data_IF_290360935304
#
_entry.id   IF_290360935304
#
_cell.length_a   1.000
_cell.length_b   1.000
_cell.length_c   1.000
_cell.angle_alpha   90.00
_cell.angle_beta   90.00
_cell.angle_gamma   90.00
#
_symmetry.space_group_name_H-M   'P 1'
#
loop_
_entity.id
_entity.type
_entity.pdbx_description
1 polymer ?
#
# COMPACT_ATOMS: atom_id res chain seq x y z
N UNK A 1 -9.54 -27.18 7.26
CA UNK A 1 -8.87 -26.23 6.49
C UNK A 1 -8.78 -24.99 6.78
N UNK A 2 -7.08 -24.87 6.74
CA UNK A 2 -6.91 -22.96 7.33
C UNK A 2 -7.95 -22.09 6.07
N UNK A 3 -8.43 -21.25 6.48
CA UNK A 3 -9.32 -19.68 6.12
C UNK A 3 -8.21 -19.71 4.76
N UNK A 4 -9.07 -19.71 3.68
CA UNK A 4 -8.12 -18.78 2.43
C UNK A 4 -8.47 -17.57 2.04
N UNK A 5 -7.90 -16.76 1.68
CA UNK A 5 -8.51 -15.34 1.05
C UNK A 5 -8.09 -15.48 -0.72
N UNK A 6 -8.71 -15.29 -1.78
CA UNK A 6 -8.83 -15.34 -3.01
C UNK A 6 -9.04 -14.09 -3.54
N UNK A 7 -8.06 -13.43 -4.53
CA UNK A 7 -7.80 -12.17 -5.37
C UNK A 7 -7.85 -12.75 -6.83
N UNK A 8 -8.77 -11.51 -7.38
CA UNK A 8 -8.82 -12.06 -8.73
C UNK A 8 -8.96 -10.12 -9.15
N UNK A 9 -8.30 -9.52 -9.91
CA UNK A 9 -8.02 -8.45 -10.67
C UNK A 9 -7.57 -8.56 -12.40
N UNK A 10 -8.51 -7.33 -12.78
CA UNK A 10 -8.54 -6.93 -14.09
C UNK A 10 -8.00 -5.82 -14.14
N UNK A 11 -7.37 -5.59 -15.24
CA UNK A 11 -7.21 -4.05 -15.81
C UNK A 11 -6.96 -4.01 -17.22
N UNK A 12 -7.25 -2.68 -17.60
CA UNK A 12 -7.15 -2.82 -19.15
C UNK A 12 -6.69 -1.58 -19.22
N UNK A 13 -5.55 -1.67 -20.49
CA UNK A 13 -4.75 -0.15 -20.94
C UNK A 13 -4.98 -0.30 -22.43
N UNK A 14 -4.73 1.26 -23.12
CA UNK A 14 -4.54 1.55 -24.56
C UNK A 14 -3.48 1.95 -24.38
N UNK A 15 -2.04 0.94 -25.16
CA UNK A 15 -1.25 1.96 -25.62
C UNK A 15 -0.55 2.13 -26.95
N UNK A 16 -0.63 3.76 -26.49
CA UNK A 16 -0.28 4.67 -27.87
C UNK A 16 1.06 4.83 -28.09
N UNK A 17 2.15 4.65 -27.32
CA UNK A 17 3.26 4.37 -27.82
C UNK A 17 4.19 3.32 -26.95
N UNK A 18 4.43 1.99 -27.69
CA UNK A 18 4.76 0.79 -27.75
C UNK A 18 6.69 1.16 -26.78
N UNK A 19 6.18 0.21 -26.17
CA UNK A 19 7.56 0.36 -24.85
C UNK A 19 7.84 -0.89 -23.24
N UNK A 20 8.59 -0.36 -22.94
CA UNK A 20 8.50 -1.08 -21.55
C UNK A 20 7.94 -0.68 -20.47
N UNK A 21 6.96 -1.71 -19.88
CA UNK A 21 6.18 -1.25 -18.64
C UNK A 21 6.63 -2.16 -17.67
N UNK A 22 5.96 -1.72 -15.95
CA UNK A 22 6.16 -2.79 -14.77
C UNK A 22 5.04 -2.92 -14.48
N UNK A 23 4.42 -4.19 -14.02
CA UNK A 23 3.25 -4.66 -13.49
C UNK A 23 3.54 -5.62 -11.99
N UNK A 24 3.18 -4.68 -11.05
CA UNK A 24 3.29 -5.05 -10.08
C UNK A 24 1.55 -5.33 -8.92
N UNK A 25 1.34 -6.28 -9.37
CA UNK A 25 -0.20 -6.81 -8.66
C UNK A 25 0.03 -8.29 -8.16
N UNK A 26 1.52 -9.01 -8.05
CA UNK A 26 1.18 -10.49 -7.18
C UNK A 26 1.47 -10.54 -5.86
N UNK A 27 0.97 -11.13 -5.20
CA UNK A 27 0.54 -11.12 -3.98
C UNK A 27 1.87 -11.43 -3.82
N UNK A 28 2.65 -10.66 -2.39
CA UNK A 28 3.86 -11.12 -2.00
C UNK A 28 4.14 -12.61 -1.53
N UNK A 29 3.07 -12.91 -1.24
CA UNK A 29 3.32 -14.53 -0.48
C UNK A 29 1.55 -15.23 -1.46
N UNK A 30 1.66 -15.81 -2.30
CA UNK A 30 0.27 -16.29 -2.51
C UNK A 30 1.25 -18.18 -2.37
N UNK A 31 0.20 -19.00 -1.98
CA UNK A 31 0.54 -20.01 -2.55
C UNK A 31 0.29 -21.20 -3.79
N UNK A 32 -0.77 -20.16 -4.72
CA UNK A 32 -0.97 -20.43 -6.27
C UNK A 32 -1.27 -18.55 -6.93
N UNK A 33 -0.85 -18.62 -7.92
CA UNK A 33 -1.32 -17.60 -8.64
C UNK A 33 -0.92 -17.69 -10.14
N UNK A 34 -1.59 -17.16 -10.70
CA UNK A 34 -1.50 -16.56 -12.25
C UNK A 34 -1.44 -15.48 -12.69
N UNK A 35 -0.66 -14.33 -13.95
CA UNK A 35 -0.73 -13.82 -14.18
C UNK A 35 -0.77 -13.88 -15.96
N UNK A 36 -1.65 -13.46 -16.30
CA UNK A 36 -2.39 -13.59 -17.68
C UNK A 36 -2.34 -12.21 -18.27
N UNK A 37 -1.79 -11.80 -19.44
CA UNK A 37 -1.85 -10.76 -20.28
C UNK A 37 -2.35 -11.05 -21.93
N UNK A 38 -2.77 -10.01 -22.91
CA UNK A 38 -3.33 -10.41 -23.73
C UNK A 38 -2.46 -10.55 -24.74
N UNK A 39 -1.49 -9.77 -24.92
CA UNK A 39 -0.58 -9.86 -26.16
C UNK A 39 0.36 -11.13 -25.43
N UNK A 40 1.21 -11.11 -26.91
CA UNK A 40 2.53 -12.18 -26.84
C UNK A 40 3.47 -11.46 -26.32
N UNK A 41 4.37 -11.74 -25.53
CA UNK A 41 5.76 -11.42 -25.29
C UNK A 41 6.24 -12.31 -24.26
N UNK A 42 7.42 -11.99 -23.43
CA UNK A 42 7.79 -12.68 -22.34
C UNK A 42 7.98 -11.77 -20.92
N UNK A 43 7.90 -11.91 -20.21
CA UNK A 43 7.92 -10.80 -19.00
C UNK A 43 9.77 -11.01 -18.29
N UNK A 44 9.76 -9.74 -17.61
CA UNK A 44 11.14 -10.51 -16.91
C UNK A 44 10.73 -9.94 -15.48
N UNK A 45 11.10 -10.66 -14.79
CA UNK A 45 10.44 -10.30 -13.50
C UNK A 45 11.85 -9.90 -12.77
N UNK A 46 11.15 -8.93 -11.94
CA UNK A 46 11.79 -8.07 -11.08
C UNK A 46 11.26 -8.06 -9.42
N UNK A 47 12.57 -8.40 -8.45
CA UNK A 47 12.23 -8.67 -7.01
C UNK A 47 12.83 -7.33 -6.33
N UNK A 48 11.80 -7.12 -5.62
CA UNK A 48 12.69 -6.53 -4.57
C UNK A 48 12.83 -6.33 -3.03
N UNK A 49 12.81 -5.90 -2.29
CA UNK A 49 12.73 -5.85 -0.55
C UNK A 49 11.49 -6.61 -0.01
N UNK A 50 11.32 -6.68 0.62
CA UNK A 50 10.02 -7.34 1.50
C UNK A 50 8.83 -7.49 0.58
N UNK A 51 9.30 -8.53 -0.31
CA UNK A 51 8.59 -9.18 -1.10
C UNK A 51 7.78 -8.55 -2.54
N UNK A 52 8.02 -7.62 -2.71
CA UNK A 52 7.24 -6.79 -4.04
C UNK A 52 8.16 -7.39 -5.11
N UNK A 53 7.60 -7.58 -5.79
CA UNK A 53 7.38 -8.35 -7.61
C UNK A 53 6.88 -7.57 -8.56
N UNK A 54 7.35 -7.44 -9.09
CA UNK A 54 6.96 -6.69 -10.86
C UNK A 54 7.39 -7.74 -11.81
N UNK A 55 6.74 -7.64 -13.05
CA UNK A 55 6.60 -8.08 -14.24
C UNK A 55 6.87 -6.94 -15.44
N UNK A 56 8.03 -7.14 -15.94
CA UNK A 56 8.37 -5.86 -16.93
C UNK A 56 8.27 -6.55 -17.99
N UNK A 57 7.43 -5.92 -19.15
CA UNK A 57 6.69 -6.57 -20.03
C UNK A 57 7.41 -5.04 -21.56
N UNK A 58 7.44 -5.76 -22.29
CA UNK A 58 7.45 -4.75 -23.71
C UNK A 58 5.73 -4.58 -24.11
N UNK A 59 5.36 -3.59 -23.75
CA UNK A 59 4.46 -3.45 -24.77
C UNK A 59 3.66 -2.93 -25.89
N UNK A 60 3.30 -4.12 -26.80
CA UNK A 60 3.09 -3.47 -28.38
C UNK A 60 1.55 -1.74 -27.64
N UNK A 61 1.71 -1.69 -29.56
CA UNK A 61 0.60 -0.89 -29.49
C UNK A 61 -0.95 -1.31 -29.68
N UNK A 62 -1.76 -0.51 -28.95
CA UNK A 62 -3.25 -1.37 -28.72
C UNK A 62 -3.77 -1.30 -27.46
N UNK A 63 -4.80 -2.14 -27.40
CA UNK A 63 -5.82 -2.10 -26.54
C UNK A 63 -5.58 -3.68 -25.58
N UNK A 64 -5.13 -3.74 -24.33
CA UNK A 64 -4.48 -4.96 -23.73
C UNK A 64 -4.92 -5.15 -22.53
N UNK A 65 -5.11 -6.23 -22.24
CA UNK A 65 -5.96 -7.05 -20.99
C UNK A 65 -4.72 -7.18 -19.84
N UNK A 66 -4.94 -7.34 -18.26
CA UNK A 66 -3.99 -7.84 -17.50
C UNK A 66 -5.51 -8.53 -16.75
N UNK A 67 -4.98 -9.72 -16.48
CA UNK A 67 -5.71 -10.37 -15.43
C UNK A 67 -5.12 -11.01 -14.17
N UNK A 68 -4.71 -10.95 -13.50
CA UNK A 68 -4.46 -11.60 -12.36
C UNK A 68 -5.09 -12.31 -11.08
N UNK A 69 -4.67 -13.78 -10.57
CA UNK A 69 -5.58 -14.24 -9.73
C UNK A 69 -5.01 -15.27 -9.05
N UNK A 70 -4.74 -15.06 -7.51
CA UNK A 70 -4.45 -16.10 -6.56
C UNK A 70 -4.91 -16.44 -5.13
N UNK A 71 -4.40 -17.28 -4.69
CA UNK A 71 -4.90 -18.10 -3.30
C UNK A 71 -3.90 -18.07 -2.48
N UNK A 72 -4.37 -17.80 -1.20
CA UNK A 72 -3.45 -17.99 0.28
C UNK A 72 -4.54 -18.30 1.10
N UNK A 73 -3.61 -19.52 2.31
CA UNK A 73 -4.37 -19.84 3.44
C UNK A 73 -3.76 -18.28 4.49
N UNK A 74 -5.13 -18.15 5.27
CA UNK A 74 -4.58 -17.32 6.18
C UNK A 74 -4.10 -17.89 7.42
N UNK A 75 -2.73 -17.21 7.20
CA UNK A 75 -2.17 -17.61 9.09
C UNK A 75 -1.87 -16.56 9.30
N UNK A 76 -1.25 -16.90 10.54
CA UNK A 76 -0.25 -15.29 11.58
C UNK A 76 0.48 -15.17 11.06
N UNK A 77 1.56 -14.41 10.38
CA UNK A 77 2.53 -14.19 10.28
C UNK A 77 3.61 -14.19 11.58
N UNK A 78 5.09 -14.33 11.78
CA UNK A 78 5.69 -13.85 12.59
C UNK A 78 6.10 -12.44 12.34
N UNK A 79 6.19 -11.39 13.20
CA UNK A 79 6.29 -10.11 13.02
C UNK A 79 7.97 -9.65 12.28
N UNK A 80 7.88 -9.20 11.59
CA UNK A 80 9.34 -9.62 10.34
C UNK A 80 10.08 -8.00 11.67
N UNK A 81 11.40 -8.25 11.63
CA UNK A 81 12.46 -7.25 12.42
C UNK A 81 12.85 -6.23 11.38
N UNK A 82 12.65 -5.07 12.28
CA UNK A 82 13.32 -3.75 11.74
C UNK A 82 14.45 -4.13 11.67
N UNK A 83 15.32 -3.64 10.52
CA UNK A 83 16.75 -4.13 9.92
C UNK A 83 17.49 -2.20 10.21
N UNK A 84 18.59 -2.02 10.42
CA UNK A 84 19.57 -0.64 9.96
C UNK A 84 19.40 -0.11 8.56
N UNK A 85 18.98 -0.70 7.45
CA UNK A 85 18.82 -0.15 6.57
C UNK A 85 17.43 0.23 6.35
N UNK A 86 16.56 -0.75 6.73
CA UNK A 86 15.23 0.17 6.81
C UNK A 86 15.23 1.12 7.78
N UNK A 87 15.58 1.34 8.83
CA UNK A 87 16.08 2.55 9.75
C UNK A 87 16.55 4.06 8.59
N UNK A 88 17.50 3.73 8.49
CA UNK A 88 17.86 4.54 7.32
C UNK A 88 17.37 5.01 6.15
N UNK A 89 16.57 3.86 5.57
CA UNK A 89 16.01 4.35 4.11
C UNK A 89 14.23 4.83 4.91
N UNK A 90 13.87 4.68 5.83
CA UNK A 90 12.01 4.62 5.90
C UNK A 90 12.00 5.83 6.87
N UNK A 91 13.06 6.50 7.58
CA UNK A 91 13.24 7.73 8.47
C UNK A 91 13.03 9.10 7.58
N UNK A 92 13.97 8.63 5.89
CA UNK A 92 14.08 9.83 5.29
C UNK A 92 12.23 10.22 4.81
N UNK A 93 12.82 11.94 4.33
CA UNK A 93 11.33 12.48 3.31
C UNK A 93 11.48 11.17 1.94
N UNK A 94 10.47 11.10 1.59
CA UNK A 94 10.04 11.12 0.33
C UNK A 94 9.47 11.82 -0.56
N UNK A 95 9.06 11.65 -1.84
CA UNK A 95 8.36 12.34 -2.57
C UNK A 95 6.86 12.54 -2.48
N UNK A 96 5.61 11.26 -1.61
CA UNK A 96 4.65 11.95 -1.15
C UNK A 96 4.23 11.89 0.60
N UNK A 97 5.59 11.66 0.71
CA UNK A 97 6.05 12.14 2.42
C UNK A 97 6.94 12.74 3.10
N UNK A 98 6.86 14.24 2.61
CA UNK A 98 7.83 15.36 2.88
C UNK A 98 7.97 15.49 4.61
N UNK A 99 8.88 14.51 5.12
CA UNK A 99 8.28 14.66 7.08
C UNK A 99 9.39 15.71 7.37
N UNK A 100 10.13 16.25 6.80
CA UNK A 100 10.80 17.29 6.83
C UNK A 100 9.89 18.84 6.42
N UNK A 101 9.23 18.86 5.95
CA UNK A 101 8.13 19.75 5.79
C UNK A 101 6.97 20.18 6.48
N UNK A 102 6.57 19.49 7.75
CA UNK A 102 5.55 18.83 9.09
C UNK A 102 5.76 19.88 9.92
N UNK A 103 7.05 21.16 10.49
CA UNK A 103 7.42 21.14 11.17
C UNK A 103 6.10 22.81 11.31
N UNK A 104 5.42 22.84 12.73
CA UNK A 104 4.03 23.56 12.42
C UNK A 104 2.71 22.80 12.61
N UNK A 105 2.57 21.68 11.19
CA UNK A 105 1.39 20.90 11.53
C UNK A 105 1.33 19.45 12.21
N UNK A 106 2.22 19.54 12.66
CA UNK A 106 2.35 18.05 13.59
C UNK A 106 1.74 18.57 15.46
N UNK A 107 0.56 17.80 15.58
CA UNK A 107 -0.36 18.40 16.96
C UNK A 107 0.91 18.29 18.24
N UNK A 108 0.83 19.02 18.86
CA UNK A 108 1.34 19.20 20.27
C UNK A 108 1.24 18.16 21.12
N UNK A 109 0.32 17.56 21.27
CA UNK A 109 -0.07 16.34 21.76
C UNK A 109 0.72 14.80 21.47
N UNK A 110 1.18 15.29 20.11
CA UNK A 110 2.03 14.06 19.43
C UNK A 110 3.23 13.93 20.04
N UNK A 111 4.00 15.47 19.73
CA UNK A 111 5.14 16.05 20.24
C UNK A 111 5.51 15.46 22.12
N UNK A 112 4.60 15.26 22.88
CA UNK A 112 4.97 14.90 24.26
C UNK A 112 4.59 13.44 24.26
N UNK A 113 4.38 12.86 23.43
CA UNK A 113 4.26 11.07 23.80
C UNK A 113 5.81 10.86 23.33
N UNK A 114 6.14 9.59 24.23
CA UNK A 114 7.24 9.12 24.04
C UNK A 114 7.01 7.58 23.70
N UNK A 115 7.78 6.75 23.27
CA UNK A 115 8.17 5.29 22.62
C UNK A 115 6.74 5.20 21.19
N UNK A 116 7.30 4.97 20.39
CA UNK A 116 6.06 4.12 19.24
C UNK A 116 5.27 3.23 19.85
N UNK A 117 5.57 2.78 20.47
CA UNK A 117 3.88 1.91 20.79
C UNK A 117 2.53 2.94 21.34
N UNK A 118 2.51 4.24 21.52
CA UNK A 118 2.10 5.28 21.82
C UNK A 118 1.74 5.95 21.01
N UNK A 119 2.88 6.69 20.22
CA UNK A 119 3.00 7.33 18.81
C UNK A 119 1.97 7.06 18.00
N UNK A 120 2.30 5.52 17.16
CA UNK A 120 2.10 5.33 16.04
C UNK A 120 0.26 5.41 16.10
N UNK A 121 -0.49 4.94 17.21
CA UNK A 121 -1.41 4.70 17.10
C UNK A 121 -2.31 6.15 17.45
N UNK A 122 -1.79 7.14 18.20
CA UNK A 122 -2.29 8.55 18.52
C UNK A 122 -1.74 9.44 17.30
N UNK A 123 -1.06 8.75 16.12
CA UNK A 123 -0.55 9.27 14.85
C UNK A 123 -1.92 9.03 14.11
N UNK A 124 -2.20 7.24 14.21
CA UNK A 124 -3.66 6.86 12.91
C UNK A 124 -4.88 7.32 13.60
N UNK A 125 -5.08 7.95 14.85
CA UNK A 125 -6.58 8.17 15.31
C UNK A 125 -6.41 9.39 14.96
N UNK A 126 -5.47 10.61 15.23
CA UNK A 126 -5.04 11.76 14.96
C UNK A 126 -5.86 12.06 13.31
N UNK A 127 -5.14 11.49 12.67
CA UNK A 127 -4.88 11.20 10.88
C UNK A 127 -6.95 10.92 10.57
N UNK A 128 -7.29 9.71 11.40
CA UNK A 128 -8.19 9.55 11.13
C UNK A 128 -9.74 10.54 11.71
N UNK A 129 -9.13 11.00 12.65
CA UNK A 129 -10.59 12.37 13.16
C UNK A 129 -10.17 13.55 11.87
N UNK A 130 -9.07 13.62 11.11
CA UNK A 130 -8.52 14.67 10.53
C UNK A 130 -9.05 14.69 9.33
N UNK A 131 -8.80 13.95 8.86
CA UNK A 131 -9.00 13.51 7.60
C UNK A 131 -11.08 13.04 7.09
N UNK A 132 -11.76 13.28 5.47
CA UNK A 132 -12.17 13.04 5.18
C UNK A 132 -12.29 11.94 4.40
N UNK A 133 -12.77 10.77 3.81
CA UNK A 133 -12.67 9.86 2.79
C UNK A 133 -13.16 10.51 2.01
N UNK A 134 -12.68 10.87 0.94
CA UNK A 134 -13.44 11.63 -0.35
C UNK A 134 -12.89 10.77 -1.66
N UNK A 135 -13.29 9.85 -1.80
CA UNK A 135 -13.05 9.54 -3.45
C UNK A 135 -13.31 10.66 -4.59
N UNK A 136 -11.72 10.69 -5.25
CA UNK A 136 -11.72 11.66 -6.34
C UNK A 136 -10.66 13.17 -5.82
N UNK A 137 -11.35 13.51 -4.30
CA UNK A 137 -10.54 14.35 -3.72
C UNK A 137 -9.23 14.83 -3.96
N UNK A 138 -8.29 13.97 -4.82
CA UNK A 138 -6.96 13.87 -4.19
C UNK A 138 -6.42 13.86 -6.03
N UNK A 139 -5.05 14.78 -6.27
CA UNK A 139 -4.80 14.48 -7.35
C UNK A 139 -3.30 13.69 -7.56
N UNK A 140 -2.89 13.18 -8.56
CA UNK A 140 -1.90 12.31 -8.43
C UNK A 140 -0.26 12.87 -7.93
N UNK A 141 0.09 14.10 -7.62
CA UNK A 141 0.86 14.71 -7.59
C UNK A 141 0.94 15.12 -5.68
N UNK A 142 -0.45 15.37 -5.29
CA UNK A 142 -0.65 15.96 -3.27
C UNK A 142 0.44 14.82 -3.12
N UNK A 143 1.11 14.95 -1.84
CA UNK A 143 1.48 15.04 -0.81
C UNK A 143 1.02 15.18 0.07
N UNK A 144 1.45 14.42 2.14
CA UNK A 144 0.48 14.30 2.84
C UNK A 144 0.70 16.26 3.60
N UNK A 145 1.65 17.05 2.58
CA UNK A 145 1.27 18.19 3.32
C UNK A 145 0.06 18.95 2.26
N UNK A 146 -0.38 18.42 1.30
CA UNK A 146 -1.37 18.86 0.59
C UNK A 146 -2.51 18.39 1.20
N UNK A 147 -2.93 17.07 1.43
CA UNK A 147 -3.65 16.37 2.38
C UNK A 147 -4.12 17.11 3.37
N UNK A 148 -3.13 17.40 4.12
CA UNK A 148 -3.54 17.98 5.17
C UNK A 148 -4.18 19.15 5.60
N UNK A 149 -3.66 20.07 4.57
CA UNK A 149 -4.27 21.21 4.41
C UNK A 149 -5.84 21.16 4.08
N UNK A 150 -6.37 20.17 2.55
CA UNK A 150 -7.25 20.02 2.50
C UNK A 150 -7.66 19.37 2.98
N UNK A 151 -7.88 18.69 4.03
CA UNK A 151 -8.47 17.44 4.85
C UNK A 151 -9.33 16.65 4.28
N UNK A 152 -8.66 16.26 3.31
CA UNK A 152 -9.54 15.39 2.60
C UNK A 152 -8.76 14.64 1.96
N UNK A 153 -9.22 12.92 1.32
CA UNK A 153 -8.41 12.25 0.37
C UNK A 153 -9.11 10.86 0.65
N UNK A 154 -7.67 10.03 -0.30
CA UNK A 154 -8.02 8.60 -0.24
C UNK A 154 -7.44 7.81 0.92
N UNK A 155 -7.41 6.29 0.67
CA UNK A 155 -6.58 5.25 1.32
C UNK A 155 -4.89 5.66 1.44
N UNK A 156 -4.23 6.44 0.10
CA UNK A 156 -3.19 6.54 -0.45
C UNK A 156 -3.01 7.81 0.49
N UNK A 157 -3.29 8.55 0.39
CA UNK A 157 -3.27 10.41 1.26
C UNK A 157 -3.11 9.67 2.74
N UNK A 158 -4.34 9.06 3.13
CA UNK A 158 -4.29 8.52 4.72
C UNK A 158 -2.81 7.95 5.34
N UNK A 159 -2.52 6.74 4.49
CA UNK A 159 -0.65 6.60 4.49
C UNK A 159 -0.06 7.55 4.49
N UNK A 160 0.05 8.40 3.48
CA UNK A 160 1.29 9.24 3.56
C UNK A 160 1.21 10.11 4.28
N UNK A 161 0.17 10.51 5.24
CA UNK A 161 -0.15 11.62 6.36
C UNK A 161 0.39 10.71 7.36
N UNK A 162 -0.13 9.36 7.55
CA UNK A 162 0.59 9.00 8.93
C UNK A 162 1.93 8.42 8.56
N UNK A 163 2.94 8.23 7.37
CA UNK A 163 3.73 7.83 6.98
C UNK A 163 4.87 9.03 7.19
N UNK A 164 4.45 10.32 7.34
CA UNK A 164 5.35 11.52 7.07
C UNK A 164 4.93 11.85 8.59
N UNK A 165 4.02 11.68 9.44
CA UNK A 165 3.73 12.09 10.62
C UNK A 165 4.93 11.15 11.91
N UNK A 166 5.28 9.76 11.11
CA UNK A 166 5.62 8.75 12.15
C UNK A 166 7.09 9.69 11.86
N UNK A 167 7.36 9.18 10.27
CA UNK A 167 9.06 9.87 9.77
C UNK A 167 9.28 11.22 10.74
N UNK A 168 8.21 11.92 11.10
CA UNK A 168 8.87 13.65 11.40
C UNK A 168 9.26 13.12 12.84
N UNK A 169 8.68 12.10 13.58
CA UNK A 169 9.23 11.79 14.92
C UNK A 169 10.28 10.33 15.29
N UNK A 170 10.66 10.68 14.18
CA UNK A 170 12.12 9.31 13.73
C UNK A 170 12.00 7.90 13.79
N UNK A 171 10.43 7.94 13.68
CA UNK A 171 9.66 6.28 13.69
C UNK A 171 9.78 5.67 12.28
N UNK A 172 10.38 4.61 11.49
CA UNK A 172 10.52 3.98 10.38
C UNK A 172 9.35 3.76 9.98
N UNK A 173 8.95 4.28 9.14
CA UNK A 173 7.44 4.26 8.69
C UNK A 173 7.48 3.91 6.60
N UNK A 174 6.50 2.44 6.80
CA UNK A 174 6.55 2.47 4.98
C UNK A 174 4.95 1.91 4.82
N UNK A 175 5.11 2.36 3.31
CA UNK A 175 3.89 2.54 2.51
C UNK A 175 3.76 0.45 2.15
N UNK A 176 2.53 0.32 1.64
CA UNK A 176 2.70 -0.97 1.48
C UNK A 176 0.74 -0.62 0.75
N UNK A 177 0.95 -0.96 -0.51
CA UNK A 177 -0.47 -1.51 -1.61
C UNK A 177 -1.21 -2.96 -0.99
N UNK A 178 -2.05 -3.24 -0.94
CA UNK A 178 -2.45 -4.71 -0.50
C UNK A 178 -3.71 -4.70 -1.02
N UNK A 179 -4.19 -5.85 -1.03
CA UNK A 179 -5.59 -6.26 -1.33
C UNK A 179 -6.52 -6.84 0.36
N UNK A 180 -7.67 -6.13 0.24
CA UNK A 180 -8.20 -6.45 1.25
C UNK A 180 -9.55 -6.71 1.71
N UNK A 181 -9.99 -8.15 1.76
CA UNK A 181 -10.97 -8.61 1.97
C UNK A 181 -12.15 -7.75 2.83
N UNK A 182 -12.91 -7.48 2.69
CA UNK A 182 -14.18 -6.56 3.46
C UNK A 182 -14.05 -5.45 2.93
N UNK A 183 -13.09 -4.92 2.06
CA UNK A 183 -13.13 -3.06 1.39
C UNK A 183 -14.46 -3.07 0.51
N UNK A 184 -14.81 -1.92 0.50
CA UNK A 184 -16.15 -1.70 -0.24
C UNK A 184 -16.73 -0.35 0.02
N UNK A 185 -16.53 0.08 -1.73
CA UNK A 185 -16.58 -0.89 -2.92
C UNK A 185 -14.84 -1.53 -2.98
N UNK A 186 -14.52 -2.76 -3.39
CA UNK A 186 -13.91 -3.25 -3.66
C UNK A 186 -12.95 -2.86 -4.67
N UNK A 187 -11.14 -2.27 -4.00
CA UNK A 187 -9.92 -1.94 -4.71
C UNK A 187 -9.21 -2.01 -4.27
N UNK A 188 -7.95 -1.71 -5.15
CA UNK A 188 -6.60 -1.56 -4.71
C UNK A 188 -6.48 -0.73 -2.91
N UNK A 189 -6.04 -1.20 -2.23
CA UNK A 189 -6.39 -0.98 -0.89
C UNK A 189 -4.20 -0.15 -0.58
N UNK A 190 -4.18 0.80 0.37
CA UNK A 190 -3.02 1.20 0.74
C UNK A 190 -3.45 1.45 2.22
N UNK A 191 -2.23 0.99 2.77
CA UNK A 191 -2.27 1.31 4.06
C UNK A 191 -0.66 1.09 4.48
N UNK A 192 -0.15 1.84 5.79
CA UNK A 192 1.46 1.61 6.25
C UNK A 192 1.60 1.07 7.19
N UNK A 193 3.25 0.64 7.48
CA UNK A 193 3.54 -0.23 8.50
C UNK A 193 4.66 0.69 9.19
N UNK A 194 4.42 0.58 10.57
CA UNK A 194 5.31 1.43 11.38
C UNK A 194 6.57 0.31 12.08
N UNK A 195 7.48 0.93 12.42
CA UNK A 195 8.60 0.27 13.50
C UNK A 195 7.77 0.28 15.31
N UNK A 196 7.83 -0.89 15.67
CA UNK A 196 7.60 -0.61 17.39
C UNK A 196 7.83 -1.88 17.89
N UNK A 197 9.08 -1.15 18.76
CA UNK A 197 9.64 -2.23 19.46
C UNK A 197 10.79 -3.53 18.52
N UNK A 198 11.09 -2.64 17.69
CA UNK A 198 11.96 -3.30 16.74
C UNK A 198 11.40 -4.48 15.76
N UNK A 199 10.41 -4.07 15.25
CA UNK A 199 9.81 -5.10 14.44
C UNK A 199 8.52 -4.58 13.31
N UNK A 200 8.36 -4.32 11.74
CA UNK A 200 7.03 -4.57 11.74
C UNK A 200 4.98 -4.26 11.98
N UNK A 201 4.85 -3.44 11.93
CA UNK A 201 3.03 -3.62 11.97
C UNK A 201 2.42 -2.99 10.85
N UNK A 202 1.51 -3.66 10.56
CA UNK A 202 0.43 -2.70 9.92
C UNK A 202 -0.78 -1.83 10.40
N UNK A 203 -0.89 0.03 10.25
CA UNK A 203 -1.83 0.39 10.75
C UNK A 203 -2.61 0.80 9.05
N UNK A 204 -3.69 1.17 9.33
CA UNK A 204 -5.11 2.06 8.46
C UNK A 204 -5.35 2.89 9.18
N UNK A 205 -5.08 4.69 9.29
CA UNK A 205 -6.35 5.17 9.45
C UNK A 205 -7.51 5.59 8.90
N UNK A 206 -7.50 4.45 7.92
CA UNK A 206 -9.19 4.54 6.96
C UNK A 206 -10.45 3.60 7.25
N UNK A 207 -9.34 2.66 8.34
CA UNK A 207 -10.52 1.58 8.84
C UNK A 207 -11.27 0.93 8.24
N UNK A 208 -11.28 1.24 6.94
CA UNK A 208 -12.21 0.80 6.07
C UNK A 208 -12.40 -0.96 5.99
N UNK A 209 -11.67 -1.75 6.18
CA UNK A 209 -11.27 -3.22 6.35
C UNK A 209 -10.11 -3.95 7.15
N UNK A 210 -10.18 -4.88 7.56
CA UNK A 210 -9.83 -5.53 8.66
C UNK A 210 -7.99 -5.92 8.48
N UNK A 211 -7.39 -5.24 9.34
CA UNK A 211 -5.90 -5.44 9.03
C UNK A 211 -5.62 -6.74 8.69
N UNK A 212 -6.05 -7.94 9.60
CA UNK A 212 -6.04 -9.47 10.12
C UNK A 212 -5.80 -9.98 8.48
N UNK A 213 -6.89 -9.55 7.26
CA UNK A 213 -7.23 -10.54 6.27
C UNK A 213 -6.29 -9.56 5.12
N UNK A 214 -5.83 -8.56 5.48
CA UNK A 214 -5.00 -7.86 4.29
C UNK A 214 -3.58 -8.55 3.56
N UNK A 215 -3.97 -8.68 2.14
CA UNK A 215 -2.18 -9.89 1.58
C UNK A 215 -1.55 -8.41 0.94
N UNK A 216 -0.67 -8.76 1.70
CA UNK A 216 0.36 -7.79 0.44
C UNK A 216 0.67 -7.76 -0.62
N UNK A 217 0.86 -6.67 -1.34
CA UNK A 217 1.32 -6.45 -3.15
C UNK A 217 3.24 -5.86 -3.14
N UNK A 218 2.84 -5.05 -2.73
CA UNK A 218 4.31 -3.78 -2.51
C UNK A 218 4.54 -2.85 -1.73
N UNK A 219 5.98 -2.90 -1.21
CA UNK A 219 6.31 -2.07 0.43
C UNK A 219 7.16 -1.29 -0.73
N UNK A 220 7.05 0.24 -0.18
CA UNK A 220 8.13 1.08 -0.48
C UNK A 220 8.33 2.51 0.48
N UNK A 221 8.89 3.29 -0.09
CA UNK A 221 9.01 4.82 0.69
C UNK A 221 7.87 5.39 0.92
N UNK A 222 7.05 5.15 -0.33
CA UNK A 222 5.62 5.78 -0.90
C UNK A 222 4.93 5.05 -2.03
N UNK A 223 3.88 5.92 -2.11
CA UNK A 223 3.42 5.47 -3.52
C UNK A 223 4.06 5.58 -4.85
N UNK A 224 5.36 6.56 -5.27
CA UNK A 224 6.30 6.16 -5.98
C UNK A 224 6.50 5.06 -6.42
N UNK A 225 7.42 4.18 -5.25
CA UNK A 225 7.94 3.11 -5.25
C UNK A 225 6.72 1.99 -5.26
N UNK A 226 5.95 1.77 -5.21
CA UNK A 226 5.22 0.83 -5.38
C UNK A 226 3.48 0.69 -6.16
N UNK A 227 3.88 1.39 -7.38
CA UNK A 227 2.70 1.57 -8.68
C UNK A 227 2.34 0.18 -9.32
N UNK A 228 1.02 -0.24 -9.11
CA UNK A 228 1.02 -1.56 -9.72
C UNK A 228 0.83 -1.45 -11.49
N UNK A 229 1.39 -0.16 -11.91
CA UNK A 229 1.48 0.05 -12.86
C UNK A 229 2.31 0.89 -13.09
N UNK A 230 3.61 0.86 -13.90
CA UNK A 230 4.46 2.21 -14.30
C UNK A 230 5.25 2.15 -16.00
N UNK A 231 5.12 3.08 -16.27
CA UNK A 231 5.58 2.88 -17.39
C UNK A 231 6.96 3.21 -17.67
N UNK A 232 7.55 2.64 -18.03
CA UNK A 232 9.03 2.49 -18.29
C UNK A 232 9.91 3.22 -19.63
N UNK A 233 8.85 3.84 -20.36
CA UNK A 233 9.27 3.92 -21.61
C UNK A 233 8.42 3.74 -22.82
N UNK A 234 7.45 3.19 -22.09
CA UNK A 234 5.94 3.30 -23.42
C UNK A 234 5.02 4.87 -22.67
N UNK A 235 3.96 4.76 -23.36
CA UNK A 235 2.94 5.98 -23.37
C UNK A 235 1.27 5.20 -23.29
N UNK A 236 0.71 5.20 -22.31
CA UNK A 236 -0.73 4.63 -22.25
C UNK A 236 -1.52 5.37 -21.93
N UNK A 237 -2.95 4.96 -21.95
CA UNK A 237 -4.18 4.97 -21.19
C UNK A 237 -4.70 4.23 -20.54
N UNK A 238 -5.01 4.73 -18.60
CA UNK A 238 -5.19 3.74 -18.08
C UNK A 238 -6.97 3.30 -18.41
N UNK A 239 -7.41 2.34 -18.47
CA UNK A 239 -9.01 2.38 -18.86
C UNK A 239 -9.67 2.18 -18.12
N UNK A 240 -9.25 1.38 -16.99
CA UNK A 240 -10.09 1.30 -15.59
C UNK A 240 -9.41 -0.57 -15.14
N UNK A 241 -10.03 -0.63 -13.54
CA UNK A 241 -9.60 -2.38 -13.28
C UNK A 241 -10.78 -2.50 -11.96
N UNK A 242 -10.62 -4.12 -12.07
CA UNK A 242 -12.09 -4.29 -11.12
C UNK A 242 -10.75 -5.06 -10.13
N UNK A 243 -10.80 -5.14 -9.07
CA UNK A 243 -10.35 -5.78 -7.62
C UNK A 243 -11.45 -6.26 -6.91
N UNK A 244 -11.40 -7.96 -6.75
CA UNK A 244 -11.93 -8.66 -5.68
C UNK A 244 -11.27 -9.43 -5.09
N UNK A 245 -11.32 -9.00 -3.51
CA UNK A 245 -10.89 -9.92 -2.08
C UNK A 245 -11.70 -10.03 -1.55
N UNK A 246 -11.73 -11.59 -1.12
CA UNK A 246 -12.55 -12.50 -0.63
C UNK A 246 -11.72 -12.92 0.18
N UNK A 247 -12.67 -13.97 1.78
CA UNK A 247 -12.06 -15.03 2.51
C UNK A 247 -13.30 -16.01 2.42
N UNK A 248 -13.34 -17.03 3.07
CA UNK A 248 -13.85 -17.98 3.38
C UNK A 248 -13.89 -18.10 4.89
N UNK A 249 -12.82 -17.43 5.75
CA UNK A 249 -13.24 -16.45 6.64
C UNK A 249 -14.45 -16.02 7.02
N UNK A 250 -14.82 -15.94 8.33
CA UNK A 250 -15.64 -14.24 8.80
C UNK A 250 -14.45 -13.74 8.99
N UNK A 251 -15.01 -12.36 8.60
CA UNK A 251 -14.13 -11.27 8.71
C UNK A 251 -14.33 -10.96 10.24
N UNK A 252 -12.84 -10.40 10.86
CA UNK A 252 -12.58 -10.64 12.23
C UNK A 252 -13.25 -9.04 12.15
N UNK A 253 -13.42 -8.36 13.42
CA UNK A 253 -13.61 -7.18 13.95
C UNK A 253 -12.17 -6.64 14.13
N UNK A 254 -11.80 -5.09 13.60
CA UNK A 254 -11.31 -4.39 13.78
C UNK A 254 -11.24 -2.96 14.23
N UNK A 255 -10.79 -2.30 15.12
CA UNK A 255 -11.22 -1.48 16.02
C UNK A 255 -10.09 -0.50 15.47
N UNK A 256 -8.87 -0.76 14.80
CA UNK A 256 -8.03 0.12 14.72
C UNK A 256 -6.97 0.01 15.74
N UNK A 257 -6.96 -0.72 16.96
CA UNK A 257 -6.31 -1.49 17.94
C UNK A 257 -5.78 -2.19 17.71
N UNK A 258 -4.34 -2.70 18.94
CA UNK A 258 -3.68 -3.75 18.91
C UNK A 258 -2.85 -3.84 17.73
N UNK A 259 -1.70 -4.30 17.61
CA UNK A 259 -0.58 -4.88 16.53
C UNK A 259 -0.75 -5.88 15.81
N UNK A 260 -1.00 -5.35 14.49
CA UNK A 260 -1.18 -6.41 13.80
C UNK A 260 -0.31 -6.94 12.63
N UNK A 261 0.41 -7.92 12.31
CA UNK A 261 1.40 -8.28 11.54
C UNK A 261 0.62 -8.54 10.03
N UNK A 262 1.08 -8.00 9.26
CA UNK A 262 0.70 -7.84 7.48
C UNK A 262 1.53 -9.12 7.12
N UNK A 263 0.42 -10.18 6.41
CA UNK A 263 0.67 -11.66 5.84
C UNK A 263 1.24 -11.52 3.92
#
# INVERSE_FOLDING_TARGET
>A
MAPRSTVDVEFAVRVTEPGPAAISVAAAHADTEELRVSWHGDSRPVEFEHGTRAEVFDLPAGEHRVTYHAERALTEPEPEPVTLADVAVFTRPSRYCPSDRLAGLVPPGLLKLKGAEKQVPAIVRHVHDRLSYVAGASRPTDDAVDTLVVGEGVCRDFAHVCIALCRFLDIPARYTGVYAPGLAPMDFHAVFEAAVDGHWYVFDATRLAPRQTMLRIATGRDAADTAFLATLGCELDFLGSTVFATTDAALPADDGSGLVVLG
#
